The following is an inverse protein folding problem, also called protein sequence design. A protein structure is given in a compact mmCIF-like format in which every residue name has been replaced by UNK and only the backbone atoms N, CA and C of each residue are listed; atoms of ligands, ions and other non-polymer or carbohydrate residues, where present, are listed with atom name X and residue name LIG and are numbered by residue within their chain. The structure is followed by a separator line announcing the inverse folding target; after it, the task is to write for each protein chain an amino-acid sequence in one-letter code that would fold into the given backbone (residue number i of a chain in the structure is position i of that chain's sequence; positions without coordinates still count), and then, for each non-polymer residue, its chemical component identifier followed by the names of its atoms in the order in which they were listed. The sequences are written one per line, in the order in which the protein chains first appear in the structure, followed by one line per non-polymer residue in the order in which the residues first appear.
data_IF_938007745326
#
_entry.id   IF_938007745326
#
_cell.length_a   1.000
_cell.length_b   1.000
_cell.length_c   1.000
_cell.angle_alpha   90.00
_cell.angle_beta   90.00
_cell.angle_gamma   90.00
#
_symmetry.space_group_name_H-M   'P 1'
#
loop_
_entity.id
_entity.type
_entity.pdbx_description
1 polymer ?
#
# COMPACT_ATOMS: atom_id res chain seq x y z
N UNK A 1 -15.99 1.16 10.39
CA UNK A 1 -14.96 1.56 9.56
C UNK A 1 -14.30 -0.03 9.04
N UNK A 2 -14.98 -0.77 8.52
CA UNK A 2 -14.27 -2.15 8.06
C UNK A 2 -12.94 -2.25 7.52
N UNK A 3 -11.96 -2.29 8.38
CA UNK A 3 -10.89 -2.47 8.17
C UNK A 3 -10.05 -3.34 7.14
N UNK A 4 -10.88 -5.27 7.54
CA UNK A 4 -10.89 -6.05 6.65
C UNK A 4 -11.18 -5.91 5.25
N UNK A 5 -12.23 -5.01 4.72
CA UNK A 5 -12.32 -4.36 3.41
C UNK A 5 -12.08 -3.91 3.23
N UNK A 6 -10.69 -2.55 3.84
CA UNK A 6 -10.03 -1.64 3.30
C UNK A 6 -8.79 -2.58 2.66
N UNK A 7 -8.64 -3.00 3.43
CA UNK A 7 -7.15 -4.09 3.64
C UNK A 7 -7.48 -5.08 1.85
N UNK A 8 -8.32 -5.82 1.58
CA UNK A 8 -8.73 -6.43 0.60
C UNK A 8 -8.45 -5.40 -0.89
N UNK A 9 -9.42 -3.96 -0.58
CA UNK A 9 -9.24 -2.64 -1.70
C UNK A 9 -7.73 -2.99 -1.67
N UNK A 10 -6.76 -2.50 -0.90
CA UNK A 10 -5.33 -2.05 -1.11
C UNK A 10 -4.94 -3.38 -1.57
N UNK A 11 -4.81 -5.04 -1.45
CA UNK A 11 -4.18 -5.69 -2.25
C UNK A 11 -4.44 -5.48 -4.02
N UNK A 12 -6.14 -4.99 -4.12
CA UNK A 12 -6.42 -4.86 -5.26
C UNK A 12 -5.64 -4.13 -6.14
N UNK A 13 -5.41 -2.84 -5.25
CA UNK A 13 -5.13 -1.82 -6.00
C UNK A 13 -3.52 -1.88 -6.12
N UNK A 14 -3.02 -2.66 -5.25
CA UNK A 14 -1.56 -3.39 -5.53
C UNK A 14 -1.15 -3.94 -6.88
N UNK A 15 -2.23 -4.55 -6.81
CA UNK A 15 -1.77 -5.36 -8.37
C UNK A 15 -2.19 -4.58 -9.50
N UNK A 16 -3.15 -3.44 -9.14
CA UNK A 16 -3.59 -2.49 -10.52
C UNK A 16 -2.12 -1.63 -10.79
N UNK A 17 -1.78 -1.22 -10.01
CA UNK A 17 -0.72 -0.04 -10.07
C UNK A 17 0.84 -0.77 -9.85
N UNK A 18 0.61 -1.69 -9.11
CA UNK A 18 2.17 -2.41 -8.87
C UNK A 18 3.13 -3.03 -10.15
N UNK A 19 4.31 -3.61 -9.52
CA UNK A 19 4.58 -4.25 -10.77
C UNK A 19 5.71 -5.22 -10.14
N UNK A 20 6.47 -6.20 -10.50
CA UNK A 20 6.83 -7.11 -9.48
C UNK A 20 8.69 -6.47 -9.75
N UNK A 21 9.21 -6.74 -8.58
CA UNK A 21 10.30 -6.29 -7.91
C UNK A 21 11.41 -7.09 -8.21
N UNK A 22 12.44 -7.15 -8.19
CA UNK A 22 13.47 -8.14 -8.68
C UNK A 22 13.36 -9.18 -7.86
N UNK A 23 13.04 -9.20 -6.17
CA UNK A 23 12.16 -10.75 -5.67
C UNK A 23 11.59 -11.39 -6.15
N UNK A 24 10.83 -11.04 -7.14
CA UNK A 24 9.41 -11.34 -7.87
C UNK A 24 8.44 -11.11 -7.13
N UNK A 25 8.38 -10.08 -6.09
CA UNK A 25 7.01 -9.40 -5.49
C UNK A 25 6.40 -8.46 -5.59
N UNK A 26 5.19 -8.50 -5.98
CA UNK A 26 4.65 -7.39 -6.43
C UNK A 26 4.88 -6.05 -5.25
N UNK A 27 5.20 -5.12 -6.13
CA UNK A 27 5.42 -3.60 -5.02
C UNK A 27 5.08 -2.79 -6.09
N UNK A 28 4.51 -1.90 -5.46
CA UNK A 28 4.39 -0.06 -5.61
C UNK A 28 4.99 0.95 -4.65
N UNK A 29 4.84 2.30 -5.15
CA UNK A 29 5.51 2.84 -4.59
C UNK A 29 4.63 3.94 -3.69
N UNK A 30 4.75 3.88 -2.50
CA UNK A 30 3.67 4.54 -1.54
C UNK A 30 3.37 6.13 -2.61
N UNK A 31 4.58 7.02 -2.94
CA UNK A 31 3.62 8.28 -4.12
C UNK A 31 2.77 8.08 -4.97
N UNK A 32 2.59 6.71 -5.66
CA UNK A 32 2.20 6.50 -6.83
C UNK A 32 0.92 6.05 -6.06
N UNK A 33 0.86 5.34 -4.79
CA UNK A 33 -0.45 4.59 -4.01
C UNK A 33 -1.49 6.24 -3.65
N UNK A 34 -0.23 7.22 -2.66
CA UNK A 34 -0.95 8.76 -2.57
C UNK A 34 -1.73 9.53 -3.67
N UNK A 35 -0.65 9.21 -4.71
CA UNK A 35 -1.28 10.24 -5.82
C UNK A 35 -2.78 9.50 -6.59
N UNK A 36 -2.73 7.96 -6.65
CA UNK A 36 -3.99 7.76 -7.43
C UNK A 36 -5.29 7.93 -7.04
N UNK A 37 -5.82 8.74 -8.21
CA UNK A 37 -7.35 9.03 -7.60
C UNK A 37 -8.70 8.24 -7.25
N UNK A 38 -8.44 7.05 -7.60
CA UNK A 38 -8.97 5.80 -7.12
C UNK A 38 -8.38 5.40 -5.33
N UNK A 39 -7.38 5.71 -5.15
CA UNK A 39 -7.03 4.78 -4.22
C UNK A 39 -7.40 6.13 -3.46
N UNK A 40 -7.30 7.66 -3.59
CA UNK A 40 -7.71 8.52 -2.88
C UNK A 40 -9.16 8.76 -2.73
N UNK A 41 -10.34 8.35 -3.74
CA UNK A 41 -11.47 7.66 -3.20
C UNK A 41 -11.77 6.56 -2.38
N UNK A 42 -10.81 5.54 -2.24
CA UNK A 42 -11.51 4.48 -1.63
C UNK A 42 -11.08 4.47 -0.20
N UNK A 43 -9.56 5.18 0.10
CA UNK A 43 -9.21 5.13 1.39
C UNK A 43 -9.26 6.60 2.01
N UNK A 44 -10.24 6.47 3.27
CA UNK A 44 -10.45 7.83 3.75
C UNK A 44 -8.87 7.96 4.51
N UNK A 45 -8.20 6.70 5.23
CA UNK A 45 -6.73 7.43 5.38
C UNK A 45 -5.87 6.15 5.23
N UNK A 46 -5.37 6.24 3.77
CA UNK A 46 -4.45 5.25 3.12
C UNK A 46 -3.34 5.10 4.20
N UNK A 47 -2.38 6.05 5.05
CA UNK A 47 -1.63 5.13 5.92
C UNK A 47 -2.15 4.61 6.76
N UNK A 48 -3.17 5.03 7.66
CA UNK A 48 -3.87 3.93 8.34
C UNK A 48 -4.31 2.15 7.63
N UNK A 49 -5.18 2.18 6.80
CA UNK A 49 -4.68 0.85 6.08
C UNK A 49 -3.75 0.29 5.58
N UNK A 50 -2.26 1.18 5.24
CA UNK A 50 -1.23 0.00 5.46
C UNK A 50 -0.94 -0.06 6.56
N UNK A 51 -0.58 0.55 7.89
CA UNK A 51 -0.32 0.17 8.89
C UNK A 51 -1.42 -1.09 9.06
N UNK A 52 -2.22 -0.80 8.97
CA UNK A 52 -3.35 -2.42 9.32
C UNK A 52 -2.90 -3.89 8.25
N UNK A 53 -2.57 -2.91 7.06
CA UNK A 53 -1.92 -4.12 6.18
C UNK A 53 -0.83 -4.89 6.81
N UNK A 54 0.03 -4.23 7.22
CA UNK A 54 1.28 -4.38 7.82
C UNK A 54 1.47 -4.90 8.95
N UNK A 55 0.70 -4.91 9.92
CA UNK A 55 0.21 -5.57 11.22
C UNK A 55 -0.04 -6.65 10.61
N UNK A 56 -0.80 -6.99 9.45
CA UNK A 56 -1.21 -8.47 9.47
C UNK A 56 -0.62 -9.25 8.79
N UNK A 57 0.58 -8.77 8.57
CA UNK A 57 1.38 -9.19 7.29
C UNK A 57 1.18 -9.57 6.44
N UNK A 58 0.33 -8.46 5.47
CA UNK A 58 -0.16 -8.97 4.21
C UNK A 58 0.42 -8.27 3.21
N UNK A 59 1.34 -6.99 3.85
CA UNK A 59 2.52 -5.99 3.00
C UNK A 59 3.52 -5.64 3.55
N UNK A 60 4.60 -5.76 3.40
CA UNK A 60 5.76 -4.73 4.63
C UNK A 60 5.91 -3.94 3.70
N UNK A 61 6.76 -2.66 4.62
CA UNK A 61 7.79 -1.28 3.74
C UNK A 61 8.82 -0.74 4.85
N UNK A 62 9.73 -0.54 4.09
CA UNK A 62 10.42 0.64 5.17
C UNK A 62 10.17 1.27 5.74
N UNK A 63 10.50 1.84 7.07
CA UNK A 63 9.83 2.98 8.04
C UNK A 63 9.09 2.38 8.99
N UNK A 64 8.46 3.10 10.05
CA UNK A 64 7.80 3.55 10.49
C UNK A 64 6.59 4.44 10.23
N UNK A 65 6.53 5.37 9.55
CA UNK A 65 6.07 7.08 9.19
C UNK A 65 5.89 6.70 7.77
N UNK A 66 5.31 7.14 7.30
CA UNK A 66 4.89 7.63 5.95
C UNK A 66 4.44 9.18 5.55
N UNK A 67 5.28 10.21 4.74
CA UNK A 67 4.04 11.07 4.46
C UNK A 67 4.53 11.18 3.07
N UNK A 68 3.77 11.67 3.00
CA UNK A 68 3.66 12.26 0.95
C UNK A 68 4.93 13.42 1.19
N UNK A 69 5.57 13.04 -0.32
CA UNK A 69 6.92 13.93 -0.55
C UNK A 69 7.76 13.08 -0.04
N UNK A 70 8.26 13.29 1.12
CA UNK A 70 9.22 12.46 2.06
C UNK A 70 9.38 11.03 1.69
N UNK A 71 8.36 9.98 1.56
CA UNK A 71 7.97 8.78 1.01
C UNK A 71 7.75 8.56 -0.05
N UNK A 72 7.81 9.01 -0.99
CA UNK A 72 6.75 8.81 -1.90
C UNK A 72 7.59 7.79 -3.09
N UNK A 73 9.20 7.42 -2.54
CA UNK A 73 9.69 6.11 -3.62
C UNK A 73 9.76 5.20 -2.76
N UNK A 74 9.50 4.91 -1.41
CA UNK A 74 9.27 3.79 -0.42
C UNK A 74 8.30 2.83 -1.07
N UNK A 75 8.98 1.63 -1.05
CA UNK A 75 8.39 0.25 -1.56
C UNK A 75 7.51 -0.16 -0.87
N UNK A 76 6.01 -0.17 -1.14
CA UNK A 76 5.11 -0.94 -0.42
C UNK A 76 4.93 -2.57 -1.14
N UNK A 77 5.76 -3.27 -0.47
CA UNK A 77 5.91 -4.86 -1.02
C UNK A 77 4.19 -5.39 -0.58
N UNK A 78 4.15 -6.20 -1.23
CA UNK A 78 2.87 -7.56 -0.58
C UNK A 78 3.48 -8.47 -0.87
N UNK A 79 2.91 -9.21 -0.06
CA UNK A 79 3.22 -10.47 1.27
C UNK A 79 2.47 -11.48 0.91
N UNK A 80 1.16 -11.47 0.57
CA UNK A 80 0.01 -12.60 0.77
C UNK A 80 -0.83 -11.52 -0.11
N UNK A 81 -1.67 -12.48 -0.36
CA UNK A 81 -3.12 -12.06 -1.71
C UNK A 81 -4.07 -12.69 -0.75
#
# INVERSE_FOLDING_TARGET
MNVDHEVKLLVEEIHRLGSKNADGKLSVKFGVLFQDDKCANLFEALVGTLKAAKRRKIITYSGELLLQGVHDDVDIILLQD
#
